data_IF_002103143343
#
_entry.id   IF_002103143343
#
_cell.length_a   1.000
_cell.length_b   1.000
_cell.length_c   1.000
_cell.angle_alpha   90.00
_cell.angle_beta   90.00
_cell.angle_gamma   90.00
#
_symmetry.space_group_name_H-M   'P 1'
#
loop_
_entity.id
_entity.type
_entity.pdbx_description
1 polymer ?
#
# COMPACT_ATOMS: atom_id res chain seq x y z
N UNK A 1 -1.18 29.07 -20.74
CA UNK A 1 -2.37 29.83 -20.69
C UNK A 1 -2.76 29.37 -21.89
N UNK A 2 -4.20 28.79 -21.74
CA UNK A 2 -4.78 27.95 -22.45
C UNK A 2 -5.79 27.92 -22.07
N UNK A 3 -7.13 28.71 -22.78
CA UNK A 3 -8.14 28.91 -22.25
C UNK A 3 -9.26 27.98 -23.27
N UNK A 4 -9.94 26.78 -22.34
CA UNK A 4 -10.94 26.09 -22.94
C UNK A 4 -12.21 26.45 -22.93
N UNK A 5 -13.26 27.52 -23.97
CA UNK A 5 -14.20 27.94 -23.40
C UNK A 5 -15.07 26.33 -23.63
N UNK A 6 -16.48 26.08 -22.64
CA UNK A 6 -17.14 25.23 -22.59
C UNK A 6 -18.52 26.23 -23.50
N UNK A 7 -18.85 25.42 -24.64
CA UNK A 7 -20.25 26.28 -25.40
C UNK A 7 -21.37 25.72 -25.47
N UNK A 8 -22.19 26.49 -24.47
CA UNK A 8 -23.28 25.59 -23.67
C UNK A 8 -24.31 25.92 -24.84
N UNK A 9 -24.87 24.54 -25.42
CA UNK A 9 -25.96 24.70 -26.35
C UNK A 9 -27.59 25.24 -25.88
N UNK A 10 -28.23 26.21 -26.18
CA UNK A 10 -29.56 26.48 -25.75
C UNK A 10 -30.49 26.25 -27.17
N UNK A 11 -31.28 24.80 -26.31
CA UNK A 11 -32.71 23.94 -27.14
C UNK A 11 -33.77 25.08 -26.91
N UNK A 12 -34.46 25.52 -28.15
CA UNK A 12 -35.36 26.48 -28.22
C UNK A 12 -36.65 25.30 -28.09
N UNK A 13 -37.44 25.14 -27.45
CA UNK A 13 -38.60 25.22 -28.28
C UNK A 13 -39.88 26.04 -29.13
N UNK A 14 -39.61 25.46 -29.90
CA UNK A 14 -40.69 25.89 -30.85
C UNK A 14 -42.36 25.04 -30.38
N UNK A 15 -43.04 25.67 -30.11
CA UNK A 15 -44.30 25.37 -30.08
C UNK A 15 -45.42 25.62 -31.38
N UNK A 16 -45.56 24.42 -32.03
CA UNK A 16 -47.04 23.85 -32.65
C UNK A 16 -48.25 23.59 -32.71
N UNK A 17 -49.17 24.57 -32.21
CA UNK A 17 -50.52 24.11 -32.02
C UNK A 17 -50.98 23.41 -33.37
N UNK A 18 -51.34 21.66 -33.00
CA UNK A 18 -52.76 21.00 -33.82
C UNK A 18 -53.39 20.09 -33.36
N UNK A 19 -54.45 21.05 -33.16
CA UNK A 19 -55.72 20.69 -33.13
C UNK A 19 -55.99 19.32 -33.81
N UNK A 20 -56.24 17.63 -32.94
CA UNK A 20 -56.81 16.87 -34.39
C UNK A 20 -57.38 15.53 -33.45
N UNK A 21 -58.49 15.18 -32.98
CA UNK A 21 -59.07 14.07 -33.15
C UNK A 21 -58.81 12.59 -32.22
N UNK A 22 -59.65 12.80 -31.20
CA UNK A 22 -59.67 11.14 -30.03
C UNK A 22 -60.18 10.44 -31.38
N UNK A 23 -58.84 9.19 -30.96
CA UNK A 23 -58.85 7.97 -31.69
C UNK A 23 -58.89 7.43 -30.01
N UNK A 24 -59.76 6.33 -29.47
CA UNK A 24 -59.56 5.65 -28.24
C UNK A 24 -58.85 4.33 -28.71
N UNK A 25 -57.87 4.05 -28.44
CA UNK A 25 -56.68 2.91 -29.17
C UNK A 25 -56.06 2.67 -27.77
N UNK A 26 -56.62 1.35 -27.18
CA UNK A 26 -56.08 0.70 -25.93
C UNK A 26 -54.94 -0.26 -26.65
N UNK A 27 -54.02 0.69 -26.16
CA UNK A 27 -52.21 -0.02 -26.43
C UNK A 27 -51.60 0.39 -24.58
N UNK A 28 -52.18 -0.91 -23.97
CA UNK A 28 -51.87 -0.71 -22.68
C UNK A 28 -50.73 -1.84 -22.36
N UNK A 29 -49.25 -2.00 -23.48
CA UNK A 29 -48.50 -3.13 -22.76
C UNK A 29 -47.00 -2.55 -22.90
N UNK A 30 -46.90 -1.52 -23.48
CA UNK A 30 -45.31 -0.92 -23.70
C UNK A 30 -44.48 -0.42 -23.10
N UNK A 31 -45.25 0.14 -21.85
CA UNK A 31 -44.20 1.02 -20.73
C UNK A 31 -43.21 0.27 -19.80
N UNK A 32 -43.87 -1.27 -19.52
CA UNK A 32 -42.79 -1.91 -18.78
C UNK A 32 -41.53 -1.67 -18.75
N UNK A 33 -41.05 -1.84 -20.05
CA UNK A 33 -39.81 -1.95 -20.34
C UNK A 33 -38.88 -0.96 -20.10
N UNK A 34 -39.18 0.37 -20.47
CA UNK A 34 -38.58 1.79 -20.53
C UNK A 34 -38.48 1.74 -19.03
N UNK A 35 -38.98 1.69 -18.12
CA UNK A 35 -38.44 1.80 -16.07
C UNK A 35 -37.70 0.98 -16.00
N UNK A 36 -37.63 -0.16 -16.54
CA UNK A 36 -36.43 -1.01 -15.93
C UNK A 36 -35.32 -0.97 -16.31
N UNK A 37 -35.37 -0.63 -17.85
CA UNK A 37 -33.77 0.30 -18.25
C UNK A 37 -33.28 1.22 -17.72
N UNK A 38 -34.36 2.22 -17.20
CA UNK A 38 -33.84 3.06 -16.40
C UNK A 38 -32.99 2.78 -15.37
N UNK A 39 -33.96 2.16 -14.40
CA UNK A 39 -33.08 1.36 -13.00
C UNK A 39 -32.23 0.85 -13.07
N UNK A 40 -31.71 -0.18 -14.18
CA UNK A 40 -30.38 -0.67 -14.31
C UNK A 40 -29.35 0.51 -14.86
N UNK A 41 -29.72 1.23 -15.72
CA UNK A 41 -28.69 2.77 -16.32
C UNK A 41 -27.84 3.92 -14.62
N UNK A 42 -29.54 3.78 -14.00
CA UNK A 42 -28.67 4.30 -12.45
C UNK A 42 -28.16 3.56 -11.28
N UNK A 43 -28.66 2.23 -11.48
CA UNK A 43 -27.29 1.66 -10.32
C UNK A 43 -26.49 1.56 -11.39
N UNK A 44 -25.79 1.18 -12.78
CA UNK A 44 -24.45 1.75 -13.52
C UNK A 44 -23.52 2.54 -13.33
N UNK A 45 -24.56 3.42 -13.15
CA UNK A 45 -23.93 4.92 -12.78
C UNK A 45 -23.60 5.15 -11.42
N UNK A 46 -24.55 4.49 -10.15
CA UNK A 46 -23.96 4.69 -8.70
C UNK A 46 -22.99 3.97 -8.48
N UNK A 47 -22.91 2.23 -9.52
CA UNK A 47 -21.57 1.79 -9.43
C UNK A 47 -20.49 2.18 -9.54
N UNK A 48 -20.54 2.79 -10.53
CA UNK A 48 -19.24 3.81 -11.35
C UNK A 48 -19.12 4.89 -10.44
N UNK A 49 -20.17 5.86 -10.18
CA UNK A 49 -19.25 6.89 -9.33
C UNK A 49 -18.80 6.29 -7.54
N UNK A 50 -19.18 5.11 -7.26
CA UNK A 50 -18.53 4.64 -6.04
C UNK A 50 -17.04 3.88 -6.55
N UNK A 51 -16.80 3.32 -7.72
CA UNK A 51 -15.81 3.00 -7.77
C UNK A 51 -14.60 3.96 -8.03
N UNK A 52 -15.08 4.97 -8.81
CA UNK A 52 -14.31 6.41 -8.36
C UNK A 52 -14.05 7.08 -7.72
N UNK A 53 -14.58 6.82 -6.67
CA UNK A 53 -14.09 7.33 -5.30
C UNK A 53 -13.67 6.36 -4.50
N UNK A 54 -13.95 5.02 -4.90
CA UNK A 54 -13.31 4.10 -4.20
C UNK A 54 -11.41 4.08 -4.59
N UNK A 55 -11.15 4.57 -6.02
CA UNK A 55 -9.80 4.55 -6.48
C UNK A 55 -9.42 5.93 -5.87
N UNK A 56 -10.39 7.01 -5.85
CA UNK A 56 -9.88 8.40 -5.33
C UNK A 56 -8.97 8.33 -4.09
N UNK A 57 -10.11 7.35 -3.41
CA UNK A 57 -9.34 7.13 -1.80
C UNK A 57 -8.09 6.63 -1.45
N UNK A 58 -7.80 5.62 -2.35
CA UNK A 58 -6.79 4.59 -2.68
C UNK A 58 -5.54 5.66 -3.25
N UNK A 59 -5.64 6.57 -3.82
CA UNK A 59 -4.77 7.11 -4.40
C UNK A 59 -4.34 8.19 -2.98
N UNK A 60 -5.47 8.94 -2.67
CA UNK A 60 -4.73 9.66 -1.56
C UNK A 60 -4.04 9.29 -0.71
N UNK A 61 -4.58 8.01 -0.07
CA UNK A 61 -3.67 7.59 1.05
C UNK A 61 -2.40 6.87 0.30
N UNK A 62 -2.00 6.67 -0.87
CA UNK A 62 -0.45 6.22 -1.21
C UNK A 62 0.10 7.76 -0.95
N UNK A 63 -0.31 8.80 -1.34
CA UNK A 63 0.41 10.36 -1.45
C UNK A 63 0.46 10.68 0.10
N UNK A 64 -0.31 10.04 1.56
CA UNK A 64 -0.50 10.53 2.30
C UNK A 64 0.89 9.72 3.39
N UNK A 65 0.98 8.51 2.52
CA UNK A 65 2.28 7.70 2.64
C UNK A 65 3.53 8.16 2.44
N UNK A 66 3.70 8.82 1.44
CA UNK A 66 4.74 9.21 0.60
C UNK A 66 4.89 10.76 1.03
N UNK A 67 4.15 11.06 1.67
CA UNK A 67 4.25 12.73 2.42
C UNK A 67 4.84 12.24 4.01
N UNK A 68 4.49 11.24 4.66
CA UNK A 68 5.24 10.60 6.00
C UNK A 68 6.30 10.47 5.81
N UNK A 69 6.48 9.10 4.83
CA UNK A 69 7.65 9.11 4.58
C UNK A 69 9.27 10.41 4.58
N UNK A 70 8.30 11.64 4.22
CA UNK A 70 9.21 12.58 3.65
C UNK A 70 9.07 12.99 4.76
N UNK A 71 8.29 13.62 5.83
CA UNK A 71 8.40 13.45 6.93
C UNK A 71 9.23 12.96 8.41
N UNK A 72 9.26 11.91 8.18
CA UNK A 72 9.86 10.74 8.91
C UNK A 72 11.51 11.10 8.58
N UNK A 73 12.01 11.05 7.30
CA UNK A 73 13.01 11.56 6.67
C UNK A 73 13.70 13.07 7.06
N UNK A 74 13.11 13.92 7.85
CA UNK A 74 13.23 15.56 8.06
C UNK A 74 13.44 15.36 9.21
N UNK A 75 12.87 14.46 10.29
CA UNK A 75 12.72 14.19 11.73
C UNK A 75 11.30 14.90 12.36
N UNK A 76 10.16 14.83 11.41
CA UNK A 76 9.15 16.09 11.46
C UNK A 76 7.91 14.43 11.93
N UNK A 77 8.38 13.87 13.00
CA UNK A 77 7.64 12.52 13.36
C UNK A 77 6.55 12.91 13.63
N UNK A 78 6.07 13.93 14.32
CA UNK A 78 4.49 13.85 14.44
C UNK A 78 3.67 14.22 13.51
N UNK A 79 4.14 14.68 12.59
CA UNK A 79 3.38 15.26 11.00
C UNK A 79 3.30 13.93 10.46
N UNK A 80 4.65 12.64 10.26
CA UNK A 80 4.22 11.87 9.51
C UNK A 80 3.41 10.73 10.62
N UNK A 81 3.12 10.98 11.77
CA UNK A 81 2.27 10.23 12.70
C UNK A 81 0.95 10.46 11.94
N UNK A 82 0.47 11.77 12.00
CA UNK A 82 -1.01 12.12 11.54
C UNK A 82 -1.35 11.77 10.54
N UNK A 83 -0.38 12.32 9.19
CA UNK A 83 -0.48 11.66 7.81
C UNK A 83 -0.52 10.15 7.68
N UNK A 84 0.23 8.98 8.19
CA UNK A 84 -0.28 7.61 8.50
C UNK A 84 -1.49 6.89 8.54
N UNK A 85 -1.94 7.66 9.93
CA UNK A 85 -3.03 7.60 10.54
C UNK A 85 -4.58 8.18 9.66
N UNK A 86 -4.01 9.12 9.04
CA UNK A 86 -5.10 9.32 7.84
C UNK A 86 -5.46 8.48 6.77
N UNK A 87 -3.76 8.16 6.30
CA UNK A 87 -3.96 6.99 5.72
C UNK A 87 -4.36 6.05 5.69
N UNK A 88 -4.44 5.31 6.98
CA UNK A 88 -4.56 3.91 7.37
C UNK A 88 -6.25 4.11 7.29
N UNK A 89 -6.94 5.06 8.07
CA UNK A 89 -8.27 5.35 8.11
C UNK A 89 -9.31 5.32 7.05
N UNK A 90 -8.53 5.54 6.03
CA UNK A 90 -9.18 6.07 4.50
C UNK A 90 -8.69 4.38 3.67
N UNK A 91 -7.97 3.77 3.74
CA UNK A 91 -7.72 2.23 3.65
C UNK A 91 -8.83 1.28 4.51
N UNK A 92 -9.07 1.64 5.63
CA UNK A 92 -10.22 0.92 6.42
C UNK A 92 -11.54 1.31 5.59
N UNK A 93 -11.72 2.31 5.32
CA UNK A 93 -13.10 2.70 4.41
C UNK A 93 -13.05 1.80 3.12
N UNK A 94 -12.12 1.42 2.89
CA UNK A 94 -11.97 0.62 1.63
C UNK A 94 -12.77 -0.48 1.51
N UNK A 95 -12.03 -1.42 2.64
CA UNK A 95 -12.00 -2.87 2.65
C UNK A 95 -13.49 -3.43 3.38
N UNK A 96 -14.09 -2.39 3.82
CA UNK A 96 -16.02 -2.80 4.50
C UNK A 96 -16.78 -2.69 3.28
N UNK A 97 -16.30 -2.41 2.20
CA UNK A 97 -17.31 -2.47 0.71
C UNK A 97 -16.83 -3.42 -0.25
N UNK A 98 -16.26 -4.16 0.03
CA UNK A 98 -15.50 -4.85 -1.36
C UNK A 98 -16.21 -6.31 -1.11
N UNK A 99 -17.69 -6.59 -0.49
CA UNK A 99 -17.90 -8.38 -1.08
C UNK A 99 -17.87 -8.64 -2.41
N UNK A 100 -17.47 -8.01 -2.88
CA UNK A 100 -17.50 -7.85 -4.48
C UNK A 100 -15.85 -8.23 -5.18
N UNK A 101 -15.49 -9.67 -4.87
CA UNK A 101 -14.73 -10.19 -5.36
C UNK A 101 -13.94 -10.12 -6.40
N UNK A 102 -13.87 -8.64 -7.11
CA UNK A 102 -13.52 -8.67 -8.60
C UNK A 102 -12.19 -7.47 -8.47
N UNK A 103 -11.76 -6.68 -7.63
CA UNK A 103 -10.61 -5.54 -7.72
C UNK A 103 -9.34 -6.54 -7.27
N UNK A 104 -8.92 -7.39 -8.31
CA UNK A 104 -7.60 -8.04 -8.56
C UNK A 104 -6.85 -6.91 -8.11
N UNK A 105 -5.51 -6.91 -7.25
CA UNK A 105 -4.76 -6.16 -6.90
C UNK A 105 -3.30 -6.60 -8.28
N UNK A 106 -3.09 -5.05 -8.18
CA UNK A 106 -1.99 -5.22 -9.52
C UNK A 106 -0.85 -5.89 -9.21
N UNK A 107 -0.29 -6.62 -10.43
CA UNK A 107 0.56 -7.27 -10.83
C UNK A 107 2.19 -7.04 -10.99
N UNK A 108 2.36 -5.52 -11.37
CA UNK A 108 3.37 -4.97 -11.31
C UNK A 108 4.19 -5.04 -10.03
N UNK A 109 5.64 -5.02 -10.82
CA UNK A 109 6.76 -4.82 -9.59
C UNK A 109 6.52 -4.10 -8.45
N UNK A 110 6.28 -2.46 -9.41
CA UNK A 110 6.17 -1.01 -8.86
C UNK A 110 4.95 -1.10 -7.74
N UNK A 111 3.95 -2.25 -7.68
CA UNK A 111 2.99 -2.33 -6.88
C UNK A 111 3.50 -3.37 -5.74
N UNK A 112 4.41 -4.19 -5.68
CA UNK A 112 4.86 -5.29 -5.28
C UNK A 112 6.19 -4.52 -3.95
N UNK A 113 5.56 -5.42 -2.42
CA UNK A 113 6.33 -5.10 -1.50
C UNK A 113 7.97 -4.85 -1.70
N UNK A 114 8.56 -5.41 -2.18
CA UNK A 114 9.90 -5.22 -2.68
C UNK A 114 10.32 -4.51 -4.09
N UNK A 115 9.19 -4.09 -4.62
CA UNK A 115 9.69 -3.03 -5.52
C UNK A 115 9.36 -1.67 -5.19
N UNK A 116 8.49 -1.51 -4.00
CA UNK A 116 8.29 -0.44 -2.75
C UNK A 116 9.60 -0.35 -2.24
N UNK A 117 10.10 -1.18 -1.49
CA UNK A 117 11.24 -1.04 -0.75
C UNK A 117 12.61 -1.06 -1.54
N UNK A 118 12.71 -1.39 -2.89
CA UNK A 118 13.96 -1.04 -3.69
C UNK A 118 13.66 0.37 -4.17
N UNK A 119 13.02 0.86 -4.66
CA UNK A 119 12.62 2.22 -4.80
C UNK A 119 12.77 3.19 -3.30
N UNK A 120 12.50 2.43 -2.31
CA UNK A 120 13.07 3.76 -1.37
C UNK A 120 14.54 3.81 -1.25
N UNK A 121 14.99 2.52 -1.07
CA UNK A 121 16.36 3.21 -0.97
C UNK A 121 17.46 3.12 -2.08
N UNK A 122 17.07 3.51 -3.09
CA UNK A 122 17.38 4.04 -4.19
C UNK A 122 17.12 5.58 -3.74
N UNK A 123 16.04 6.06 -3.51
CA UNK A 123 15.66 7.19 -3.69
C UNK A 123 16.46 8.27 -2.34
N UNK A 124 16.42 7.70 -1.69
CA UNK A 124 17.09 8.01 -0.34
C UNK A 124 18.66 8.57 -0.74
N UNK A 125 19.97 7.94 -1.04
CA UNK A 125 20.87 8.37 -2.19
C UNK A 125 20.98 9.31 -2.79
N UNK A 126 20.03 9.82 -3.41
CA UNK A 126 19.85 10.77 -4.17
C UNK A 126 19.71 11.96 -2.89
N UNK A 127 18.93 12.18 -2.11
CA UNK A 127 19.29 13.29 -0.82
C UNK A 127 20.91 13.34 -0.62
N UNK A 128 21.54 12.11 -0.42
CA UNK A 128 22.44 12.25 -0.12
C UNK A 128 23.72 12.96 -1.07
N UNK A 129 23.47 12.30 -1.90
CA UNK A 129 24.53 13.14 -3.10
C UNK A 129 24.33 14.57 -3.06
N UNK A 130 23.23 14.90 -3.33
CA UNK A 130 23.00 16.71 -3.55
C UNK A 130 23.48 17.32 -2.18
N UNK A 131 23.82 17.16 -1.42
CA UNK A 131 24.40 17.62 -0.17
C UNK A 131 26.12 17.39 -0.43
N UNK A 132 26.62 16.34 -0.73
CA UNK A 132 27.86 16.63 -1.20
C UNK A 132 28.35 17.38 -1.96
N UNK A 133 27.35 17.80 -3.24
CA UNK A 133 28.18 18.74 -3.84
C UNK A 133 28.20 20.44 -3.82
N UNK A 134 27.39 20.54 -2.59
CA UNK A 134 27.35 21.85 -2.38
C UNK A 134 27.71 21.85 -0.87
N UNK A 135 28.87 20.96 -0.57
CA UNK A 135 29.79 21.55 0.40
C UNK A 135 30.75 22.07 0.20
N UNK A 136 31.45 21.73 -0.95
CA UNK A 136 32.58 22.63 -1.41
C UNK A 136 32.92 24.10 -2.23
N UNK A 137 31.74 24.29 -1.99
CA UNK A 137 31.63 25.79 -2.60
C UNK A 137 31.55 26.72 -1.52
N UNK A 138 31.44 26.24 -0.14
CA UNK A 138 31.32 27.18 0.83
C UNK A 138 31.87 27.36 2.27
N UNK A 139 33.38 26.41 2.04
CA UNK A 139 33.74 26.45 3.49
C UNK A 139 34.54 27.50 3.95
N UNK A 140 34.07 28.51 4.06
CA UNK A 140 34.59 29.80 4.98
C UNK A 140 34.20 30.38 5.67
N UNK A 141 32.66 30.47 6.21
CA UNK A 141 32.37 31.18 6.66
C UNK A 141 31.12 30.86 8.12
N UNK A 142 30.65 29.29 7.90
CA UNK A 142 29.79 28.99 9.15
C UNK A 142 29.82 27.95 9.79
N UNK A 143 30.65 27.90 11.05
CA UNK A 143 31.20 27.10 11.66
C UNK A 143 30.03 26.33 13.21
N UNK A 144 29.01 26.97 12.81
CA UNK A 144 28.05 27.36 13.88
C UNK A 144 26.68 27.11 14.08
N UNK A 145 26.47 26.29 12.54
CA UNK A 145 25.43 25.78 12.93
C UNK A 145 25.23 24.57 11.65
N UNK A 146 26.19 23.70 12.13
CA UNK A 146 25.91 22.30 11.90
C UNK A 146 24.86 21.55 12.98
N UNK A 147 23.84 21.29 12.22
CA UNK A 147 23.41 20.54 11.23
C UNK A 147 23.14 19.02 11.89
N UNK A 148 21.97 18.77 12.22
CA UNK A 148 21.14 17.84 12.54
C UNK A 148 21.58 16.52 11.58
N UNK A 149 22.11 16.73 10.40
CA UNK A 149 21.88 15.48 9.45
C UNK A 149 22.48 14.69 10.21
N UNK A 150 21.96 13.86 10.49
CA UNK A 150 22.34 12.02 10.43
C UNK A 150 23.42 11.70 11.14
N UNK A 151 23.81 12.54 12.26
CA UNK A 151 24.40 11.80 13.07
C UNK A 151 24.14 11.44 14.32
N UNK A 152 23.47 9.71 13.54
CA UNK A 152 23.12 9.10 15.14
C UNK A 152 23.91 7.66 14.70
N UNK A 153 25.29 7.92 15.05
CA UNK A 153 26.28 7.14 15.19
C UNK A 153 26.92 6.63 14.39
N UNK A 154 28.12 7.40 14.42
CA UNK A 154 29.48 6.40 14.35
C UNK A 154 30.24 7.02 15.56
N UNK A 155 29.33 6.36 16.80
CA UNK A 155 29.43 6.16 17.95
C UNK A 155 29.51 4.30 17.95
N UNK A 156 31.12 4.13 18.23
CA UNK A 156 31.17 2.22 17.89
C UNK A 156 30.61 2.27 19.21
N UNK A 157 29.77 2.29 19.45
CA UNK A 157 28.89 1.01 20.45
C UNK A 157 28.28 -0.11 19.53
N UNK A 158 29.17 -1.54 20.16
CA UNK A 158 29.14 -2.48 19.15
C UNK A 158 27.77 -3.27 19.62
N UNK A 159 26.94 -2.61 20.44
CA UNK A 159 25.89 -3.04 21.44
C UNK A 159 24.92 -2.58 20.67
N UNK A 160 24.61 -1.47 20.31
CA UNK A 160 23.34 -0.27 19.86
C UNK A 160 23.14 -1.13 18.05
N UNK A 161 22.13 -1.93 18.06
CA UNK A 161 22.19 -2.73 17.05
C UNK A 161 21.39 -2.31 15.96
N UNK A 162 21.61 -2.60 14.67
CA UNK A 162 21.40 -2.04 13.50
C UNK A 162 19.82 -1.61 13.36
N UNK A 163 19.09 -0.91 13.56
CA UNK A 163 17.58 -0.12 13.68
C UNK A 163 17.36 0.01 12.20
N UNK A 164 16.13 -0.32 11.06
CA UNK A 164 16.36 0.06 9.70
C UNK A 164 15.12 1.14 9.83
N UNK A 165 16.07 2.23 9.13
CA UNK A 165 15.21 3.64 9.43
C UNK A 165 14.79 3.93 8.50
N UNK A 166 14.77 3.54 7.19
CA UNK A 166 13.75 4.01 6.36
C UNK A 166 12.83 3.85 5.84
N UNK A 167 11.59 4.68 6.21
CA UNK A 167 10.08 4.86 5.67
C UNK A 167 10.06 4.09 3.95
N UNK A 168 9.45 3.07 4.14
CA UNK A 168 8.53 2.42 2.46
C UNK A 168 7.81 3.33 1.77
N UNK A 169 8.62 3.85 0.42
CA UNK A 169 8.00 4.92 0.05
C UNK A 169 7.32 4.36 -1.34
N UNK A 170 6.04 4.29 -2.10
CA UNK A 170 5.12 3.74 -3.01
C UNK A 170 5.72 4.63 -4.42
N UNK A 171 6.07 4.01 -5.64
CA UNK A 171 6.20 4.48 -6.47
C UNK A 171 5.56 5.17 -7.36
N UNK A 172 6.10 6.55 -7.75
CA UNK A 172 5.14 7.76 -8.43
C UNK A 172 4.46 6.70 -9.39
N UNK A 173 4.94 5.57 -10.21
CA UNK A 173 4.36 5.18 -11.26
C UNK A 173 3.20 4.35 -10.45
N UNK A 174 2.88 3.85 -9.38
CA UNK A 174 1.85 2.82 -9.13
C UNK A 174 1.28 4.18 -8.35
N UNK A 175 1.35 5.80 -8.22
CA UNK A 175 0.28 6.62 -7.81
C UNK A 175 -0.46 7.25 -9.46
N UNK A 176 0.39 7.40 -10.32
CA UNK A 176 0.23 8.33 -11.49
C UNK A 176 -1.04 6.93 -12.78
N UNK A 177 -0.22 5.97 -12.08
CA UNK A 177 -1.53 5.05 -12.86
C UNK A 177 -2.22 4.16 -12.46
N UNK A 178 -2.69 4.90 -11.39
CA UNK A 178 -4.01 4.70 -10.35
C UNK A 178 -3.61 2.87 -9.92
N UNK A 179 -2.67 1.78 -9.83
CA UNK A 179 -2.67 0.79 -9.51
C UNK A 179 -2.92 0.72 -8.12
N UNK A 180 -4.12 -0.32 -8.13
CA UNK A 180 -4.71 -1.14 -6.98
C UNK A 180 -3.52 -1.81 -6.22
N UNK A 181 -3.37 -1.34 -4.86
CA UNK A 181 -2.06 -2.29 -4.84
C UNK A 181 -2.76 -3.28 -3.67
N UNK A 182 -3.96 -3.38 -3.49
CA UNK A 182 -5.01 -3.81 -2.43
C UNK A 182 -4.38 -3.88 -1.45
N UNK A 183 -3.83 -4.70 -0.47
CA UNK A 183 -3.48 -5.18 0.77
C UNK A 183 -1.93 -4.76 1.11
N UNK A 184 -1.27 -4.70 -0.19
CA UNK A 184 0.21 -4.07 0.15
C UNK A 184 -0.19 -2.31 0.83
N UNK A 185 -0.96 -1.78 0.30
CA UNK A 185 -0.24 -0.28 0.72
C UNK A 185 -0.85 -0.19 2.01
N UNK A 186 -2.01 -0.85 2.52
CA UNK A 186 -2.17 -0.47 4.34
C UNK A 186 -0.68 -1.51 5.27
N UNK A 187 -0.41 -2.79 4.47
CA UNK A 187 0.89 -2.73 5.27
C UNK A 187 2.08 -2.31 5.52
N UNK A 188 2.20 -1.90 4.21
CA UNK A 188 3.24 -0.39 4.26
C UNK A 188 3.13 0.82 4.87
N UNK A 189 1.58 1.24 5.15
CA UNK A 189 1.32 2.47 6.12
C UNK A 189 1.24 1.94 7.60
N UNK A 190 0.93 0.55 7.98
CA UNK A 190 1.47 0.67 9.61
C UNK A 190 2.54 -0.31 9.64
N UNK A 191 3.54 -0.39 8.73
CA UNK A 191 4.90 -0.61 9.00
C UNK A 191 5.37 1.08 9.12
N UNK A 192 5.10 1.78 8.06
CA UNK A 192 5.98 3.22 8.48
C UNK A 192 5.54 3.83 9.99
N UNK A 193 4.12 3.62 10.32
CA UNK A 193 4.03 4.03 11.22
C UNK A 193 4.35 3.59 12.64
N UNK A 194 4.86 2.01 12.85
CA UNK A 194 5.06 1.53 13.82
C UNK A 194 6.68 1.99 13.60
N UNK A 195 7.60 2.18 12.34
CA UNK A 195 9.24 2.76 12.29
C UNK A 195 8.79 4.61 13.01
N UNK A 196 8.23 5.15 12.76
CA UNK A 196 8.18 6.48 12.85
C UNK A 196 7.83 6.61 14.72
N UNK A 197 7.11 5.71 15.29
CA UNK A 197 7.05 5.75 16.24
C UNK A 197 8.51 4.82 17.63
N UNK A 198 8.79 3.93 16.49
CA UNK A 198 10.25 3.39 16.86
C UNK A 198 11.63 4.49 16.68
N UNK A 199 11.38 5.52 15.82
CA UNK A 199 12.45 6.29 15.53
C UNK A 199 12.14 7.38 16.70
N UNK A 200 11.09 7.88 17.00
CA UNK A 200 10.09 8.40 18.01
C UNK A 200 11.07 8.70 19.77
N UNK A 201 10.91 7.16 20.24
CA UNK A 201 11.67 6.70 21.04
C UNK A 201 13.09 6.59 21.11
N UNK A 202 13.62 5.95 20.16
CA UNK A 202 14.97 5.97 20.16
C UNK A 202 16.00 7.76 20.26
N UNK A 203 15.30 8.41 19.59
CA UNK A 203 15.44 10.22 19.95
C UNK A 203 15.24 10.83 20.98
N UNK A 204 13.95 10.36 21.48
CA UNK A 204 13.57 10.98 22.79
C UNK A 204 13.98 10.14 24.45
N UNK A 205 14.91 9.59 23.92
CA UNK A 205 15.85 8.10 24.85
C UNK A 205 16.92 8.86 26.13
N UNK A 206 17.36 9.61 25.93
CA UNK A 206 18.25 10.48 26.34
C UNK A 206 18.08 11.14 28.25
N UNK A 207 16.40 11.54 28.29
CA UNK A 207 15.66 12.03 29.50
C UNK A 207 15.43 10.97 30.76
N UNK A 208 16.34 11.25 31.85
CA UNK A 208 16.45 10.74 33.19
C UNK A 208 15.15 10.92 33.71
N UNK A 209 13.95 12.12 33.10
CA UNK A 209 13.14 12.17 33.94
C UNK A 209 11.92 10.82 34.25
N UNK A 210 11.34 10.64 35.34
CA UNK A 210 10.86 9.38 36.12
C UNK A 210 9.76 9.15 34.81
N UNK A 211 8.55 10.07 35.02
CA UNK A 211 7.30 10.38 34.37
C UNK A 211 7.40 9.63 33.00
N UNK A 212 8.46 10.59 32.35
CA UNK A 212 9.33 10.37 30.66
C UNK A 212 9.32 8.71 30.41
N UNK A 213 9.83 8.01 31.57
CA UNK A 213 9.96 6.63 31.50
C UNK A 213 8.88 5.58 31.46
N UNK A 214 8.18 6.45 32.31
CA UNK A 214 6.64 5.64 32.21
C UNK A 214 5.96 5.72 30.70
N UNK A 215 6.16 7.15 30.51
CA UNK A 215 5.39 7.23 28.76
C UNK A 215 6.14 6.56 27.97
N UNK A 216 7.27 6.49 28.19
CA UNK A 216 8.35 5.51 26.80
C UNK A 216 7.98 3.96 26.91
N UNK A 217 8.08 3.43 27.94
CA UNK A 217 7.01 2.15 28.26
C UNK A 217 5.95 1.75 27.48
N UNK A 218 5.10 2.82 27.85
CA UNK A 218 3.82 2.54 27.10
C UNK A 218 3.99 2.64 25.29
N UNK A 219 4.75 4.16 25.05
CA UNK A 219 5.16 3.97 23.28
C UNK A 219 5.31 2.53 23.19
N UNK A 220 6.64 1.95 23.70
CA UNK A 220 7.37 0.98 23.07
C UNK A 220 6.75 -0.11 22.62
N UNK A 221 5.23 -0.46 24.33
CA UNK A 221 4.62 -0.97 23.62
C UNK A 221 3.62 -1.30 22.80
N UNK A 222 3.25 0.17 22.66
CA UNK A 222 2.11 0.53 21.41
C UNK A 222 3.02 -0.05 20.13
N UNK A 223 4.40 0.86 19.57
CA UNK A 223 4.93 0.41 18.87
C UNK A 223 5.34 -1.09 18.35
N UNK A 224 5.66 -1.89 19.43
CA UNK A 224 5.36 -3.12 19.57
C UNK A 224 4.47 -4.08 18.62
N UNK A 225 3.06 -3.51 19.40
CA UNK A 225 1.48 -4.03 18.51
C UNK A 225 1.95 -3.79 17.51
N UNK A 226 2.10 -2.36 16.96
CA UNK A 226 2.38 -1.96 15.39
C UNK A 226 3.05 -3.26 14.68
N UNK A 227 4.22 -3.52 15.06
CA UNK A 227 5.28 -4.18 14.05
C UNK A 227 4.25 -5.93 14.34
N UNK A 228 3.68 -6.15 15.18
CA UNK A 228 3.32 -7.58 15.57
C UNK A 228 2.10 -7.23 14.80
N UNK A 229 1.53 -6.36 14.64
CA UNK A 229 0.09 -6.29 13.46
C UNK A 229 0.68 -6.36 11.82
N UNK A 230 1.73 -5.43 11.73
CA UNK A 230 2.17 -5.43 10.26
C UNK A 230 2.45 -7.18 10.11
N UNK A 231 3.27 -7.59 11.18
CA UNK A 231 3.37 -9.08 10.99
C UNK A 231 2.82 -10.32 10.67
N UNK A 232 1.61 -10.05 11.37
CA UNK A 232 0.49 -10.71 11.44
C UNK A 232 -0.30 -10.43 9.68
N UNK A 233 -0.51 -9.27 9.18
CA UNK A 233 -0.82 -8.65 8.16
C UNK A 233 0.07 -9.41 7.09
N UNK A 234 1.47 -9.69 6.80
CA UNK A 234 2.18 -10.77 6.21
C UNK A 234 1.61 -12.07 6.04
N UNK A 235 1.92 -12.34 7.31
CA UNK A 235 1.70 -13.88 7.31
C UNK A 235 -0.14 -14.12 7.09
N UNK A 236 -0.94 -13.26 6.97
CA UNK A 236 -2.24 -13.64 6.43
C UNK A 236 -1.99 -13.31 5.36
N UNK A 237 -1.40 -12.66 4.56
CA UNK A 237 -1.06 -12.98 2.88
C UNK A 237 -0.32 -14.12 2.31
N UNK A 238 0.41 -14.60 2.89
CA UNK A 238 1.21 -15.53 2.85
C UNK A 238 0.43 -17.27 2.63
N UNK A 239 -0.73 -16.95 3.60
CA UNK A 239 -1.61 -17.80 3.54
C UNK A 239 -2.91 -18.32 2.63
N UNK A 240 -2.95 -16.95 2.36
CA UNK A 240 -4.22 -16.67 1.30
C UNK A 240 -3.69 -16.81 -0.60
N UNK A 241 -2.49 -16.49 -0.03
CA UNK A 241 -1.67 -17.16 -1.71
C UNK A 241 -1.29 -18.63 -1.99
N UNK A 242 -1.17 -19.58 -0.69
CA UNK A 242 -1.47 -21.04 -0.75
C UNK A 242 -3.00 -21.55 -1.17
N UNK A 243 -3.63 -20.83 -0.42
CA UNK A 243 -5.21 -21.63 -0.73
C UNK A 243 -5.70 -21.20 -2.23
N UNK A 244 -5.37 -20.29 -2.58
CA UNK A 244 -5.79 -20.13 -4.18
C UNK A 244 -5.33 -21.00 -4.64
N UNK A 245 -3.95 -21.58 -4.59
CA UNK A 245 -3.28 -22.44 -5.36
C UNK A 245 -3.45 -23.88 -5.28
N UNK A 246 -4.06 -24.50 -4.59
CA UNK A 246 -4.67 -25.57 -4.17
C UNK A 246 -5.94 -26.06 -4.87
N UNK A 247 -6.92 -24.65 -4.87
CA UNK A 247 -7.77 -24.56 -5.52
C UNK A 247 -8.18 -25.19 -7.33
N UNK A 248 -7.21 -24.89 -7.74
CA UNK A 248 -7.14 -24.47 -9.19
C UNK A 248 -6.74 -26.01 -9.89
N UNK A 249 -6.23 -27.22 -8.75
CA UNK A 249 -5.10 -27.97 -9.53
C UNK A 249 -6.33 -29.48 -9.64
N UNK A 250 -7.70 -29.20 -8.65
CA UNK A 250 -8.35 -30.16 -8.60
C UNK A 250 -9.22 -30.83 -9.83
N UNK A 251 -9.11 -29.63 -10.70
CA UNK A 251 -10.45 -30.01 -11.98
C UNK A 251 -9.83 -30.70 -13.42
N UNK A 252 -8.63 -31.12 -13.20
CA UNK A 252 -8.16 -32.12 -14.58
C UNK A 252 -7.86 -33.39 -14.70
N UNK A 253 -8.70 -34.12 -13.77
CA UNK A 253 -8.37 -35.46 -13.65
C UNK A 253 -9.89 -36.57 -13.46
N UNK A 254 -10.86 -35.72 -13.80
CA UNK A 254 -11.86 -36.56 -14.16
C UNK A 254 -12.52 -36.91 -15.57
N UNK A 255 -11.50 -37.35 -16.62
CA UNK A 255 -12.08 -37.97 -17.96
C UNK A 255 -11.33 -38.91 -17.85
N UNK A 256 -12.28 -39.98 -16.86
CA UNK A 256 -12.63 -41.71 -17.10
C UNK A 256 -13.16 -42.21 -18.20
N UNK A 257 -12.79 -42.14 -19.51
CA UNK A 257 -13.08 -43.17 -20.26
C UNK A 257 -14.28 -43.79 -20.18
N UNK A 258 -15.26 -43.10 -21.64
CA UNK A 258 -15.79 -44.06 -22.32
C UNK A 258 -15.08 -43.53 -23.87
N UNK A 259 -14.48 -44.84 -24.11
CA UNK A 259 -14.05 -45.16 -25.43
C UNK A 259 -14.79 -45.75 -25.99
N UNK A 260 -15.95 -44.96 -27.24
CA UNK A 260 -16.84 -45.75 -28.05
C UNK A 260 -15.98 -45.12 -29.32
N UNK A 261 -15.54 -45.67 -29.74
CA UNK A 261 -15.55 -46.11 -31.77
C UNK A 261 -15.94 -45.10 -32.47
N UNK A 262 -15.11 -44.30 -33.24
CA UNK A 262 -15.56 -43.78 -34.74
C UNK A 262 -13.98 -43.88 -36.05
N UNK A 263 -13.53 -44.78 -36.21
CA UNK A 263 -12.58 -45.00 -37.55
C UNK A 263 -13.03 -43.79 -38.36
N UNK A 264 -12.40 -42.95 -38.72
CA UNK A 264 -12.58 -41.88 -39.49
C UNK A 264 -11.55 -40.80 -40.15
N UNK A 265 -10.63 -41.56 -41.44
CA UNK A 265 -9.57 -40.55 -41.83
C UNK A 265 -9.94 -39.16 -42.00
N UNK A 266 -9.42 -38.01 -40.73
CA UNK A 266 -9.83 -37.17 -41.53
C UNK A 266 -8.29 -35.93 -41.68
N UNK A 267 -7.84 -35.68 -42.87
CA UNK A 267 -6.20 -35.21 -43.28
C UNK A 267 -6.42 -33.45 -42.83
N UNK A 268 -5.32 -33.94 -42.12
CA UNK A 268 -3.98 -32.76 -41.85
C UNK A 268 -4.81 -31.40 -41.80
N UNK A 269 -5.09 -30.27 -40.79
CA UNK A 269 -4.84 -29.43 -40.52
C UNK A 269 -3.21 -29.27 -39.58
N UNK A 270 -2.35 -28.80 -40.06
CA UNK A 270 -1.31 -27.88 -39.75
C UNK A 270 -1.54 -27.16 -38.28
N UNK A 271 -2.32 -27.44 -37.11
CA UNK A 271 -2.44 -26.45 -36.20
C UNK A 271 -0.98 -25.77 -35.66
N UNK A 272 -0.71 -24.48 -36.66
CA UNK A 272 -0.03 -23.73 -36.19
C UNK A 272 0.74 -23.71 -34.52
N UNK A 273 2.08 -24.22 -34.04
CA UNK A 273 2.44 -24.17 -32.84
C UNK A 273 2.43 -22.74 -32.57
N UNK A 274 1.40 -22.46 -31.73
CA UNK A 274 1.12 -21.27 -30.85
C UNK A 274 1.95 -21.50 -29.65
N UNK A 275 3.19 -21.29 -29.55
CA UNK A 275 3.56 -21.45 -28.87
C UNK A 275 3.23 -20.65 -27.07
N UNK A 276 2.11 -20.92 -26.89
CA UNK A 276 1.42 -20.07 -25.65
C UNK A 276 2.59 -20.23 -24.99
N UNK A 277 3.03 -18.81 -24.24
CA UNK A 277 4.52 -18.77 -22.96
C UNK A 277 3.09 -19.48 -21.67
N UNK A 278 3.58 -20.40 -21.91
CA UNK A 278 3.05 -20.91 -19.88
C UNK A 278 3.52 -19.48 -18.95
N UNK A 279 2.75 -19.02 -18.61
CA UNK A 279 3.36 -17.57 -17.71
C UNK A 279 3.30 -18.65 -16.87
N UNK A 280 4.26 -18.81 -15.57
CA UNK A 280 4.74 -20.00 -14.43
C UNK A 280 4.16 -19.09 -13.59
N UNK A 281 2.72 -19.70 -13.07
CA UNK A 281 1.77 -19.51 -12.44
C UNK A 281 2.72 -19.10 -10.76
N UNK A 282 3.77 -19.59 -10.59
CA UNK A 282 4.48 -19.58 -9.71
C UNK A 282 5.50 -18.58 -9.20
N UNK A 283 5.30 -17.54 -10.50
CA UNK A 283 5.79 -15.88 -10.39
C UNK A 283 4.67 -15.08 -9.40
N UNK A 284 3.67 -15.48 -9.61
CA UNK A 284 2.45 -14.67 -9.20
C UNK A 284 2.42 -14.66 -7.55
N UNK A 285 2.74 -16.32 -7.21
CA UNK A 285 2.79 -16.93 -5.37
C UNK A 285 4.33 -15.81 -4.98
N UNK A 286 5.03 -16.36 -5.49
CA UNK A 286 6.35 -15.49 -5.39
C UNK A 286 6.57 -13.83 -4.68
N UNK A 287 5.52 -13.41 -5.41
CA UNK A 287 5.15 -11.38 -5.39
C UNK A 287 5.31 -11.07 -4.44
N UNK A 288 4.54 -11.98 -3.30
CA UNK A 288 3.68 -11.38 -2.15
C UNK A 288 4.65 -11.77 -0.90
N UNK A 289 5.38 -12.83 -1.28
CA UNK A 289 6.48 -13.53 -0.26
C UNK A 289 7.77 -12.04 -0.01
N UNK A 290 7.53 -10.94 0.23
CA UNK A 290 8.93 -10.23 0.43
C UNK A 290 9.63 -10.89 1.83
N UNK A 291 10.75 -12.00 1.28
CA UNK A 291 11.83 -11.99 2.36
C UNK A 291 12.73 -11.05 2.81
N UNK A 292 13.12 -9.98 2.17
CA UNK A 292 13.33 -9.04 2.49
C UNK A 292 12.84 -7.75 3.63
N UNK A 293 11.17 -7.67 3.66
CA UNK A 293 10.54 -7.46 4.43
C UNK A 293 10.58 -7.80 5.72
N UNK A 294 10.55 -9.34 5.57
CA UNK A 294 11.16 -10.12 6.86
C UNK A 294 11.72 -9.98 7.79
N UNK A 295 13.03 -9.63 6.71
CA UNK A 295 14.25 -9.15 7.69
C UNK A 295 14.13 -7.97 8.25
N UNK A 296 13.78 -6.92 7.41
CA UNK A 296 13.51 -5.74 7.95
C UNK A 296 12.37 -6.03 9.49
N UNK A 297 11.82 -6.19 9.73
CA UNK A 297 10.47 -6.42 10.69
C UNK A 297 11.50 -6.92 11.81
N UNK A 298 11.87 -8.50 11.54
CA UNK A 298 12.69 -9.28 12.62
C UNK A 298 13.70 -8.47 13.42
N UNK A 299 14.39 -8.10 12.48
CA UNK A 299 15.40 -6.97 12.66
C UNK A 299 15.20 -5.64 14.13
N UNK A 300 13.79 -4.95 13.36
CA UNK A 300 13.43 -4.00 14.08
C UNK A 300 12.64 -4.46 15.63
N UNK A 301 11.98 -5.44 15.32
CA UNK A 301 11.61 -6.07 16.90
C UNK A 301 12.34 -6.40 17.75
N UNK A 302 13.48 -7.53 17.01
CA UNK A 302 14.97 -7.67 17.74
C UNK A 302 15.19 -6.41 18.73
N UNK A 303 15.32 -5.44 18.30
CA UNK A 303 15.44 -4.36 19.15
C UNK A 303 14.79 -3.50 19.82
N UNK A 304 13.27 -3.81 19.69
CA UNK A 304 12.11 -3.61 20.68
C UNK A 304 12.01 -4.42 21.74
N UNK A 305 12.05 -5.45 21.52
CA UNK A 305 12.34 -6.45 22.68
C UNK A 305 13.75 -6.26 23.62
N UNK A 306 14.55 -5.82 22.99
CA UNK A 306 15.62 -5.28 24.16
C UNK A 306 15.43 -4.32 24.80
N UNK A 307 14.71 -3.55 24.31
CA UNK A 307 14.29 -1.97 25.22
C UNK A 307 12.99 -2.28 26.03
N UNK A 308 11.89 -3.86 26.49
CA UNK A 308 11.26 -3.99 26.96
C UNK A 308 11.96 -5.12 27.75
N UNK A 309 13.46 -5.35 27.82
CA UNK A 309 14.13 -6.29 28.63
C UNK A 309 13.90 -7.81 28.49
N UNK A 310 13.29 -8.31 27.12
CA UNK A 310 12.73 -9.33 26.84
C UNK A 310 13.58 -10.38 25.27
N UNK A 311 14.65 -10.56 26.34
CA UNK A 311 15.60 -11.37 25.65
C UNK A 311 15.41 -12.46 25.06
N UNK A 312 14.34 -12.96 25.51
CA UNK A 312 14.12 -14.97 24.69
C UNK A 312 13.32 -14.17 23.71
N UNK A 313 12.47 -13.32 23.34
CA UNK A 313 11.88 -12.93 22.08
C UNK A 313 12.86 -12.42 21.22
N UNK A 314 13.97 -11.46 21.67
CA UNK A 314 14.59 -10.92 20.63
C UNK A 314 15.57 -11.48 20.66
N UNK A 315 16.16 -12.93 21.04
CA UNK A 315 16.90 -13.89 20.15
C UNK A 315 15.94 -14.48 19.38
N UNK A 316 14.58 -14.88 19.59
CA UNK A 316 13.66 -15.62 18.47
C UNK A 316 13.74 -14.78 17.31
N UNK A 317 13.49 -13.24 17.47
CA UNK A 317 13.93 -12.46 15.92
C UNK A 317 15.16 -13.23 15.36
N UNK A 318 16.36 -12.69 16.09
CA UNK A 318 17.60 -12.69 15.32
C UNK A 318 17.48 -14.29 14.71
N UNK A 319 17.28 -15.28 15.51
CA UNK A 319 16.72 -16.68 14.76
C UNK A 319 16.50 -16.74 13.61
N UNK A 320 15.12 -16.14 13.52
CA UNK A 320 14.18 -16.13 12.15
C UNK A 320 15.29 -15.12 11.61
N UNK A 321 15.53 -14.01 11.84
CA UNK A 321 16.33 -13.38 10.77
C UNK A 321 17.55 -13.98 9.93
N UNK A 322 18.14 -14.80 11.02
CA UNK A 322 19.58 -15.68 10.27
C UNK A 322 18.83 -16.73 9.86
N UNK A 323 17.81 -17.72 10.36
CA UNK A 323 17.42 -18.43 9.21
C UNK A 323 16.83 -17.86 7.68
N UNK A 324 16.28 -16.50 7.49
CA UNK A 324 15.66 -16.02 6.54
C UNK A 324 17.01 -15.25 5.70
N UNK A 325 18.07 -15.43 5.96
CA UNK A 325 19.42 -14.97 5.94
C UNK A 325 20.24 -16.05 5.29
N UNK A 326 19.91 -17.00 5.32
CA UNK A 326 20.49 -18.44 4.85
C UNK A 326 19.80 -19.16 3.79
N UNK A 327 18.69 -18.64 4.52
CA UNK A 327 17.64 -19.12 2.83
C UNK A 327 18.02 -18.42 1.60
N UNK A 328 18.00 -17.04 1.69
CA UNK A 328 18.28 -16.46 0.35
C UNK A 328 20.03 -16.52 -0.08
N UNK A 329 20.33 -16.93 0.87
CA UNK A 329 22.04 -16.92 0.68
C UNK A 329 22.21 -18.53 -0.52
N UNK A 330 21.62 -19.27 0.12
CA UNK A 330 21.03 -20.99 -0.57
C UNK A 330 20.57 -20.75 -1.67
N UNK A 331 19.36 -19.74 -1.98
CA UNK A 331 19.05 -19.76 -3.16
C UNK A 331 19.20 -19.01 -4.06
N UNK A 332 20.28 -17.97 -3.78
CA UNK A 332 21.69 -17.23 -4.66
C UNK A 332 22.56 -18.12 -5.01
N UNK A 333 23.18 -19.30 -4.40
CA UNK A 333 24.03 -20.35 -4.83
C UNK A 333 23.73 -21.14 -5.70
N UNK A 334 22.72 -21.60 -5.82
CA UNK A 334 21.65 -22.38 -7.02
C UNK A 334 21.52 -21.86 -7.92
N UNK A 335 21.33 -20.68 -8.14
CA UNK A 335 21.02 -19.35 -9.39
C UNK A 335 22.45 -19.51 -10.22
N UNK A 336 23.77 -19.56 -9.43
CA UNK A 336 24.81 -19.36 -9.87
C UNK A 336 25.16 -20.81 -10.69
N UNK A 337 25.14 -22.16 -10.14
CA UNK A 337 25.06 -23.50 -10.40
C UNK A 337 24.64 -23.55 -12.10
N UNK A 338 23.74 -22.99 -12.44
CA UNK A 338 22.51 -23.20 -13.44
C UNK A 338 22.96 -22.19 -14.77
N UNK A 339 22.99 -20.93 -14.26
CA UNK A 339 23.72 -20.03 -15.05
C UNK A 339 24.78 -20.62 -15.99
N UNK A 340 25.91 -21.11 -15.24
CA UNK A 340 27.20 -21.94 -15.81
C UNK A 340 27.22 -22.74 -17.20
N UNK A 341 25.84 -23.27 -16.39
CA UNK A 341 25.69 -24.51 -17.42
C UNK A 341 24.96 -24.16 -18.80
N UNK A 342 24.36 -23.09 -18.75
CA UNK A 342 23.47 -22.37 -20.23
C UNK A 342 23.74 -21.64 -21.04
N UNK A 343 24.80 -20.73 -20.62
CA UNK A 343 24.81 -19.57 -21.24
C UNK A 343 26.94 -18.98 -21.33
N UNK A 344 27.22 -19.40 -22.59
CA UNK A 344 28.19 -19.11 -23.41
C UNK A 344 27.82 -17.84 -24.28
N UNK A 345 26.75 -17.25 -24.43
CA UNK A 345 26.15 -16.21 -25.58
C UNK A 345 25.57 -15.49 -25.35
N UNK A 346 24.89 -14.44 -23.96
CA UNK A 346 24.18 -13.88 -24.04
C UNK A 346 24.01 -13.06 -22.92
N UNK A 347 25.31 -12.44 -22.47
CA UNK A 347 25.37 -11.40 -21.42
C UNK A 347 25.07 -9.90 -21.94
N UNK A 348 24.36 -9.17 -21.14
CA UNK A 348 24.13 -7.73 -20.72
C UNK A 348 22.77 -7.12 -21.82
N UNK A 349 21.79 -6.93 -20.78
CA UNK A 349 20.99 -5.88 -21.17
C UNK A 349 19.92 -5.02 -20.02
N UNK A 350 20.15 -6.26 -18.71
CA UNK A 350 19.22 -5.84 -17.43
C UNK A 350 19.32 -4.62 -16.85
N UNK A 351 19.93 -4.04 -16.64
CA UNK A 351 20.86 -2.48 -15.65
C UNK A 351 20.67 -1.24 -16.40
N UNK A 352 19.90 -0.89 -17.43
CA UNK A 352 20.01 0.33 -17.96
C UNK A 352 18.09 0.42 -17.58
N UNK A 353 17.85 1.26 -16.35
CA UNK A 353 16.86 1.74 -16.06
C UNK A 353 17.29 3.38 -16.21
N UNK A 354 16.06 3.86 -16.75
CA UNK A 354 16.21 5.20 -17.42
C UNK A 354 15.94 6.05 -16.11
N UNK A 355 17.03 6.81 -15.89
CA UNK A 355 17.00 8.37 -15.47
C UNK A 355 16.23 9.19 -16.34
N UNK A 356 14.67 9.19 -16.04
CA UNK A 356 14.12 10.27 -16.29
C UNK A 356 13.85 11.44 -15.21
N UNK A 357 14.83 12.49 -15.73
CA UNK A 357 14.45 13.72 -15.13
C UNK A 357 13.41 13.88 -14.89
N UNK A 358 12.70 13.55 -14.30
CA UNK A 358 11.20 14.25 -13.27
C UNK A 358 11.17 15.19 -12.78
N UNK A 359 11.11 15.75 -13.26
CA UNK A 359 10.57 17.51 -12.59
C UNK A 359 9.43 17.13 -11.81
N UNK A 360 9.60 16.68 -10.54
CA UNK A 360 8.69 16.86 -9.72
C UNK A 360 8.50 17.84 -9.16
N UNK A 361 7.49 18.74 -9.44
CA UNK A 361 6.79 19.77 -9.47
C UNK A 361 5.92 19.64 -8.04
N UNK A 362 6.98 19.40 -6.57
CA UNK A 362 6.06 19.61 -5.70
C UNK A 362 4.76 20.49 -5.48
N UNK A 363 3.97 20.36 -5.98
CA UNK A 363 2.68 21.31 -5.83
C UNK A 363 2.46 20.80 -4.36
N UNK A 364 3.02 21.96 -3.25
CA UNK A 364 2.68 22.23 -1.84
C UNK A 364 1.35 22.17 -2.03
N UNK A 365 0.90 21.16 -1.42
CA UNK A 365 -0.92 21.20 -0.96
C UNK A 365 -0.97 21.64 0.25
N UNK A 366 -0.70 23.12 -0.40
CA UNK A 366 -1.40 24.13 0.88
C UNK A 366 -2.71 23.67 1.26
N UNK A 367 -2.42 23.29 2.44
CA UNK A 367 -3.55 23.21 3.19
C UNK A 367 -4.95 23.90 3.46
N UNK A 368 -5.01 24.58 2.40
CA UNK A 368 -6.38 25.45 2.43
C UNK A 368 -7.58 24.23 1.47
N UNK A 369 -7.35 23.15 2.39
CA UNK A 369 -8.62 21.88 1.75
C UNK A 369 -9.03 21.76 3.19
N UNK A 370 -9.23 22.74 3.80
CA UNK A 370 -10.36 22.67 5.08
C UNK A 370 -12.35 23.47 4.63
N UNK A 371 -12.80 22.32 3.94
CA UNK A 371 -14.33 22.67 4.04
C UNK A 371 -14.84 21.16 3.29
N UNK A 372 -14.72 21.21 2.04
CA UNK A 372 -15.38 20.24 1.41
C UNK A 372 -15.24 18.73 1.19
N UNK A 373 -13.94 18.23 2.09
CA UNK A 373 -13.85 16.73 2.63
C UNK A 373 -14.91 16.42 3.50
N UNK A 374 -15.80 16.91 4.34
CA UNK A 374 -16.27 16.78 5.53
C UNK A 374 -17.52 16.27 4.62
N UNK A 375 -18.42 17.01 3.95
CA UNK A 375 -19.20 16.55 3.05
C UNK A 375 -19.49 14.67 2.56
N UNK A 376 -17.90 14.56 2.40
CA UNK A 376 -18.30 13.66 2.01
C UNK A 376 -18.36 12.05 3.16
N UNK A 377 -17.60 12.87 4.05
CA UNK A 377 -17.41 11.76 5.28
C UNK A 377 -19.03 11.86 6.19
N UNK A 378 -19.83 13.06 6.13
CA UNK A 378 -21.01 13.52 6.55
C UNK A 378 -22.33 12.87 6.30
N UNK A 379 -22.18 12.68 5.36
CA UNK A 379 -23.10 11.69 3.83
C UNK A 379 -22.99 10.15 4.39
N UNK A 380 -22.27 9.96 4.75
CA UNK A 380 -21.94 8.12 5.07
C UNK A 380 -22.44 7.86 6.46
N UNK A 381 -22.47 9.42 7.58
CA UNK A 381 -22.96 8.48 8.73
C UNK A 381 -24.91 8.30 9.05
N UNK A 382 -25.34 8.65 7.92
CA UNK A 382 -26.71 8.79 7.35
C UNK A 382 -26.94 7.30 6.94
N UNK A 383 -26.12 6.63 6.55
CA UNK A 383 -26.80 5.21 5.68
C UNK A 383 -26.05 4.08 6.92
N UNK A 384 -25.56 4.02 7.53
CA UNK A 384 -24.83 2.72 8.73
C UNK A 384 -25.42 2.42 9.70
N UNK A 385 -26.89 2.77 9.38
CA UNK A 385 -27.98 2.00 10.39
C UNK A 385 -28.93 1.12 10.20
N UNK A 386 -28.51 0.46 8.75
CA UNK A 386 -29.27 -0.51 8.32
C UNK A 386 -28.22 -2.01 7.50
N UNK A 387 -27.74 -2.68 8.55
CA UNK A 387 -27.82 -4.15 7.95
C UNK A 387 -26.60 -4.88 8.96
N UNK A 388 -26.94 -5.47 9.74
CA UNK A 388 -25.87 -6.65 10.25
C UNK A 388 -25.89 -7.98 9.04
N UNK A 389 -24.85 -8.10 9.42
CA UNK A 389 -24.53 -9.68 8.56
C UNK A 389 -22.82 -10.15 9.36
N UNK A 390 -22.95 -10.81 10.04
CA UNK A 390 -21.60 -11.77 10.69
C UNK A 390 -21.20 -12.68 9.98
N UNK A 391 -19.60 -12.50 9.86
CA UNK A 391 -18.64 -13.83 9.70
C UNK A 391 -17.54 -13.66 8.98
N UNK A 392 -16.68 -12.62 9.87
CA UNK A 392 -15.72 -12.46 9.22
C UNK A 392 -14.63 -11.43 10.66
N UNK A 393 -15.12 -10.90 11.18
CA UNK A 393 -14.95 -9.63 12.12
C UNK A 393 -14.52 -9.98 13.41
N UNK A 394 -13.53 -10.78 13.63
CA UNK A 394 -12.30 -11.00 14.62
C UNK A 394 -11.25 -10.46 15.07
N UNK A 395 -10.76 -10.10 13.74
CA UNK A 395 -9.28 -10.09 13.42
C UNK A 395 -9.15 -8.19 13.56
N UNK A 396 -10.73 -7.53 12.83
CA UNK A 396 -10.37 -6.11 13.06
C UNK A 396 -11.00 -5.53 14.19
N UNK A 397 -11.53 -5.97 14.95
CA UNK A 397 -11.98 -4.88 16.52
C UNK A 397 -10.63 -5.02 17.16
N UNK A 398 -10.02 -5.81 17.05
CA UNK A 398 -8.64 -5.23 18.01
C UNK A 398 -7.71 -4.03 17.10
N UNK A 399 -7.90 -3.92 15.73
CA UNK A 399 -7.00 -2.56 15.06
C UNK A 399 -7.74 -1.23 15.55
N UNK A 400 -9.61 -1.46 15.30
CA UNK A 400 -10.55 -0.48 15.66
C UNK A 400 -10.35 -0.21 17.28
N UNK A 401 -9.81 -1.17 18.22
CA UNK A 401 -9.68 -0.31 19.66
C UNK A 401 -7.84 -0.13 19.59
N UNK A 402 -7.16 -0.27 18.70
CA UNK A 402 -5.91 0.15 18.48
C UNK A 402 -5.88 1.29 18.07
N UNK A 403 -6.80 1.51 17.31
CA UNK A 403 -6.97 3.28 16.75
C UNK A 403 -7.28 3.87 17.31
N UNK A 404 -8.38 3.72 17.84
CA UNK A 404 -9.19 4.49 19.18
C UNK A 404 -8.04 4.66 20.48
N UNK A 405 -7.53 3.76 21.01
CA UNK A 405 -6.53 4.26 21.51
C UNK A 405 -5.48 4.77 21.16
N UNK A 406 -5.03 4.20 19.91
CA UNK A 406 -3.66 5.69 19.50
C UNK A 406 -4.45 6.77 19.40
N UNK A 407 -5.15 7.21 18.48
CA UNK A 407 -6.03 8.07 18.25
C UNK A 407 -6.30 9.46 19.39
N UNK A 408 -6.63 8.64 20.57
CA UNK A 408 -6.96 9.20 22.00
C UNK A 408 -5.21 9.31 22.69
N UNK A 409 -4.65 8.76 22.60
CA UNK A 409 -3.16 9.17 22.85
C UNK A 409 -2.30 10.68 22.01
N UNK A 410 -2.89 10.13 20.48
CA UNK A 410 -2.49 11.67 19.81
C UNK A 410 -3.07 12.53 20.41
N UNK A 411 -4.61 12.66 20.24
CA UNK A 411 -5.37 13.84 20.99
C UNK A 411 -5.09 14.29 22.44
N UNK A 412 -4.69 13.73 22.91
CA UNK A 412 -3.92 13.89 24.35
C UNK A 412 -2.78 14.28 24.93
N UNK A 413 -1.81 13.51 23.64
CA UNK A 413 -0.63 14.96 23.78
C UNK A 413 -0.48 16.40 22.91
N UNK A 414 -1.76 16.04 21.88
CA UNK A 414 -1.87 17.39 21.54
C UNK A 414 -2.45 18.60 22.61
N UNK A 415 -3.40 18.18 22.99
CA UNK A 415 -4.36 19.16 24.09
C UNK A 415 -3.07 19.20 25.11
N UNK A 416 -2.02 18.53 25.92
CA UNK A 416 -1.11 19.03 26.79
C UNK A 416 -0.09 19.92 25.69
N UNK A 417 0.21 19.82 25.42
CA UNK A 417 1.16 21.05 24.10
C UNK A 417 0.40 22.46 23.92
N UNK A 418 -1.09 22.20 23.45
CA UNK A 418 -1.52 23.45 23.94
C UNK A 418 -1.99 24.65 25.12
N UNK A 419 -1.73 23.43 26.14
CA UNK A 419 -2.32 23.95 27.57
C UNK A 419 -0.66 24.64 28.34
N UNK A 420 0.57 24.35 27.49
CA UNK A 420 1.39 24.79 28.01
C UNK A 420 2.24 25.87 27.18
N UNK A 421 1.46 26.17 26.24
CA UNK A 421 1.81 27.37 25.47
C UNK A 421 1.11 28.81 26.02
#
# INVERSE_FOLDING_TARGET
>A
MSSFSYQQQRTTNTDATATGTHYISSSGSKSISSEKYILQQLQLQQQRSSLERATAVGLYAKRLNNSAAMCVEIGEHDKAIASLAKALRLCELHENKEDDDDEQPCLCYSCSLDGCIAYSEYNSNLAESIEEEQQDSNAIHNAHKKSSKNMIHDHDDPDCGHIYRRPIRIPPQSIQEHHPMGSTLPLIITFNLALVHHLSIVIKGDSNDLDFKNKRRTSINNTLQLYQLTNKWQLQYKSESQSLSQSQSHHESSDDDDSSHCDGDDDSIMSIDSEEEYQDQDTLTRKMDSVRFNMIICNNLSHLYRLVDDDTKSKQCLENLLSTVMLVVDNNNKHTDTVTASSSNYQNNSNVIIANDIDIDFEYCDDEYDNDSQDALQYQSQQTQQSQVQAQRTSFIEVEGFLQNASTIIFEQGQQHADAA
#
